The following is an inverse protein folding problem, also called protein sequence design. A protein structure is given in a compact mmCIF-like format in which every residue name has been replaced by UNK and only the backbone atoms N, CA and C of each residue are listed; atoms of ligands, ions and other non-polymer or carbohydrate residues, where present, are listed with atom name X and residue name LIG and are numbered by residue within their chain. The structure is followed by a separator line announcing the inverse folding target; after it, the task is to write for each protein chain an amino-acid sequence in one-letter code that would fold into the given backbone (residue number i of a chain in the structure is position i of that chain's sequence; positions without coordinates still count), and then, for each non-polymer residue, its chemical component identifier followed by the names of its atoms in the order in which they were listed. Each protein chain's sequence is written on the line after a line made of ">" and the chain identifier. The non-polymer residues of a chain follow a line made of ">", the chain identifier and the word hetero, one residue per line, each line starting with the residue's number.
data_IF_405472502673
#
_entry.id   IF_405472502673
#
_cell.length_a   1.000
_cell.length_b   1.000
_cell.length_c   1.000
_cell.angle_alpha   90.00
_cell.angle_beta   90.00
_cell.angle_gamma   90.00
#
_symmetry.space_group_name_H-M   'P 1'
#
loop_
_entity.id
_entity.type
_entity.pdbx_description
1 polymer ?
#
# COMPACT_ATOMS: atom_id res chain seq x y z
N UNK A 1 -12.86 -8.58 -17.17
CA UNK A 1 -14.05 -8.64 -15.75
C UNK A 1 -13.04 -8.52 -14.73
N UNK A 2 -13.31 -8.15 -13.34
CA UNK A 2 -12.12 -8.15 -12.13
C UNK A 2 -12.09 -9.63 -11.93
N UNK A 3 -10.77 -9.57 -11.68
CA UNK A 3 -9.47 -11.00 -10.93
C UNK A 3 -9.78 -10.81 -9.66
N UNK A 4 -10.17 -11.46 -9.09
CA UNK A 4 -9.87 -11.87 -7.23
C UNK A 4 -8.73 -12.88 -7.29
N UNK A 5 -8.15 -12.49 -5.84
CA UNK A 5 -7.30 -13.50 -5.20
C UNK A 5 -7.28 -13.80 -3.66
N UNK A 6 -7.41 -14.56 -3.10
CA UNK A 6 -7.59 -14.95 -1.68
C UNK A 6 -6.23 -14.37 -0.89
N UNK A 7 -6.39 -13.49 0.39
CA UNK A 7 -5.01 -13.60 1.18
C UNK A 7 -4.83 -13.95 1.98
N UNK A 8 -3.67 -14.38 1.84
CA UNK A 8 -2.75 -15.65 2.68
C UNK A 8 -3.76 -17.29 2.86
N UNK A 9 -3.69 -17.46 4.10
CA UNK A 9 -4.31 -18.56 4.55
C UNK A 9 -5.89 -18.62 4.47
N UNK A 10 -6.54 -17.62 4.69
CA UNK A 10 -8.00 -17.30 5.00
C UNK A 10 -9.07 -17.43 3.99
N UNK A 11 -10.20 -17.19 4.40
CA UNK A 11 -11.74 -16.85 3.14
C UNK A 11 -11.34 -15.68 2.28
N UNK A 12 -10.57 -14.65 2.95
CA UNK A 12 -10.77 -12.83 2.23
C UNK A 12 -10.48 -12.94 1.10
N UNK A 13 -11.65 -13.16 0.10
CA UNK A 13 -10.82 -12.48 -0.96
C UNK A 13 -11.18 -11.24 -1.55
N UNK A 14 -10.22 -10.62 -2.25
CA UNK A 14 -10.24 -9.23 -2.80
C UNK A 14 -9.96 -9.27 -4.17
N UNK A 15 -10.50 -8.03 -4.79
CA UNK A 15 -10.26 -7.63 -6.32
C UNK A 15 -8.60 -7.51 -6.43
N UNK A 16 -7.95 -8.19 -7.30
CA UNK A 16 -6.59 -8.17 -8.02
C UNK A 16 -6.54 -6.29 -8.07
N UNK A 17 -6.99 -5.08 -8.33
CA UNK A 17 -7.00 -4.13 -8.24
C UNK A 17 -7.45 -3.29 -6.93
N UNK A 18 -7.02 -3.21 -6.12
CA UNK A 18 -7.51 -1.88 -4.82
C UNK A 18 -7.59 -1.04 -4.66
N UNK A 19 -8.06 0.03 -4.34
CA UNK A 19 -8.24 1.52 -4.15
C UNK A 19 -8.27 1.83 -2.97
N UNK A 20 -6.47 2.44 -3.18
CA UNK A 20 -5.77 3.10 -2.24
C UNK A 20 -6.36 4.48 -1.85
N UNK A 21 -6.26 5.05 -0.56
CA UNK A 21 -6.93 6.43 -0.72
C UNK A 21 -6.31 7.95 -0.31
N UNK A 22 -5.02 7.16 -0.40
CA UNK A 22 -4.32 8.79 0.26
C UNK A 22 -4.61 9.96 -0.18
N UNK A 23 -4.95 9.98 -0.98
CA UNK A 23 -5.10 11.05 -1.97
C UNK A 23 -6.40 12.33 -1.19
N UNK A 24 -7.22 11.44 -0.67
CA UNK A 24 -8.47 12.24 -0.55
C UNK A 24 -8.31 13.11 0.80
N UNK A 25 -8.54 14.03 0.86
CA UNK A 25 -9.05 15.34 1.88
C UNK A 25 -7.82 16.23 1.81
N UNK A 26 -6.94 15.82 0.49
CA UNK A 26 -5.72 16.80 0.21
C UNK A 26 -5.67 16.76 -1.15
N UNK A 27 -5.75 16.39 -1.98
CA UNK A 27 -5.51 16.88 -3.56
C UNK A 27 -6.95 16.54 -4.15
N UNK A 28 -7.99 15.53 -3.26
CA UNK A 28 -9.47 15.41 -3.32
C UNK A 28 -10.25 15.87 -2.97
N UNK A 29 -11.46 15.99 -2.91
CA UNK A 29 -12.42 16.52 -2.49
C UNK A 29 -13.21 16.06 -1.78
N UNK A 30 -14.19 15.06 -0.82
CA UNK A 30 -15.48 14.22 -0.03
C UNK A 30 -16.26 13.70 -1.31
N UNK A 31 -16.48 14.66 -2.77
CA UNK A 31 -17.47 14.67 -3.42
C UNK A 31 -16.77 13.49 -4.47
N UNK A 32 -15.25 13.80 -4.66
CA UNK A 32 -15.07 13.26 -5.39
C UNK A 32 -14.04 11.78 -4.88
N UNK A 33 -13.74 11.83 -3.88
CA UNK A 33 -13.99 10.35 -2.78
C UNK A 33 -14.64 9.76 -3.61
N UNK A 34 -15.82 9.68 -2.93
CA UNK A 34 -17.12 9.22 -3.11
C UNK A 34 -17.40 8.81 -4.82
N UNK A 35 -17.53 9.98 -5.15
CA UNK A 35 -17.36 8.87 -7.02
C UNK A 35 -16.66 8.48 -7.32
N UNK A 36 -15.30 8.48 -6.67
CA UNK A 36 -14.18 7.23 -7.02
C UNK A 36 -14.68 5.49 -6.16
N UNK A 37 -15.18 5.72 -5.00
CA UNK A 37 -15.68 4.50 -4.44
C UNK A 37 -16.99 4.21 -5.43
N UNK A 38 -17.92 4.68 -5.74
CA UNK A 38 -19.38 4.16 -6.71
C UNK A 38 -18.39 3.66 -7.82
N UNK A 39 -17.24 4.44 -8.69
CA UNK A 39 -17.09 3.82 -9.86
C UNK A 39 -16.22 2.80 -9.70
N UNK A 40 -15.70 2.73 -8.72
CA UNK A 40 -14.49 1.37 -8.54
C UNK A 40 -15.36 0.64 -7.78
N UNK A 41 -16.48 0.33 -7.20
CA UNK A 41 -17.24 -0.81 -6.46
C UNK A 41 -17.93 -0.91 -7.90
N UNK A 42 -18.79 -0.33 -8.55
CA UNK A 42 -19.23 -1.10 -9.93
C UNK A 42 -18.29 -1.50 -11.34
N UNK A 43 -16.84 -1.07 -11.05
CA UNK A 43 -16.10 -2.08 -11.56
C UNK A 43 -15.21 -3.27 -10.95
N UNK A 44 -16.33 -3.36 -9.80
CA UNK A 44 -15.94 -5.07 -9.01
C UNK A 44 -14.25 -4.70 -8.51
N UNK A 45 -14.23 -3.53 -7.57
CA UNK A 45 -13.27 -3.38 -6.70
C UNK A 45 -13.69 -3.57 -5.51
N UNK A 46 -13.05 -4.72 -4.84
CA UNK A 46 -13.58 -5.03 -2.94
C UNK A 46 -13.05 -4.05 -2.35
N UNK A 47 -11.35 -4.32 -2.49
CA UNK A 47 -10.73 -3.62 -1.53
C UNK A 47 -10.55 -2.13 -1.67
N UNK A 48 -10.60 -1.47 -0.59
CA UNK A 48 -10.27 0.01 0.04
C UNK A 48 -9.23 0.23 1.34
N UNK A 49 -8.21 0.75 0.90
CA UNK A 49 -7.07 0.78 1.46
C UNK A 49 -6.95 2.58 1.94
N UNK A 50 -6.96 2.98 3.05
CA UNK A 50 -7.07 3.63 3.90
C UNK A 50 -5.96 3.60 5.39
N UNK A 51 -5.43 4.66 5.70
CA UNK A 51 -4.61 4.72 7.20
C UNK A 51 -5.25 5.53 7.79
N UNK A 52 -5.09 6.01 9.19
CA UNK A 52 -5.19 7.03 10.28
C UNK A 52 -4.58 8.03 10.07
N UNK A 53 -3.35 7.80 9.82
CA UNK A 53 -2.89 9.20 9.57
C UNK A 53 -3.11 10.09 8.05
N UNK A 54 -3.84 9.25 7.03
CA UNK A 54 -4.19 9.58 5.58
C UNK A 54 -4.81 11.05 5.64
N UNK A 55 -5.09 11.73 5.00
CA UNK A 55 -4.35 11.72 3.71
C UNK A 55 -2.95 12.04 3.59
N UNK A 56 -1.93 11.74 2.62
CA UNK A 56 -0.70 12.41 2.42
C UNK A 56 -0.41 13.50 1.64
N UNK A 57 0.50 14.56 2.08
CA UNK A 57 1.09 14.57 2.86
C UNK A 57 0.21 14.37 4.13
N UNK A 58 0.77 14.17 5.75
CA UNK A 58 -0.07 14.16 6.70
C UNK A 58 0.14 15.27 7.55
N UNK A 59 -0.63 16.09 8.00
CA UNK A 59 -1.09 17.26 8.80
C UNK A 59 -1.90 17.33 10.03
N UNK A 60 -1.62 18.00 10.85
CA UNK A 60 -2.10 18.00 11.92
C UNK A 60 -4.07 18.39 11.61
N UNK A 61 -4.21 19.16 10.41
CA UNK A 61 -5.18 19.75 10.02
C UNK A 61 -6.35 18.69 9.46
N UNK A 62 -5.44 17.73 8.49
CA UNK A 62 -5.85 16.88 7.80
C UNK A 62 -6.36 15.52 7.83
N UNK A 63 -5.43 15.13 9.28
CA UNK A 63 -5.12 13.79 9.37
C UNK A 63 -6.57 13.13 9.85
N UNK A 64 -6.85 12.20 9.56
CA UNK A 64 -7.91 11.25 9.36
C UNK A 64 -9.20 11.57 8.67
N UNK A 65 -8.93 13.12 7.75
CA UNK A 65 -10.20 13.15 6.54
C UNK A 65 -10.60 11.90 5.61
N UNK A 66 -9.41 11.08 4.86
CA UNK A 66 -9.58 10.19 4.29
C UNK A 66 -10.60 8.94 4.92
N UNK A 67 -10.52 8.38 6.19
CA UNK A 67 -11.05 7.68 7.08
C UNK A 67 -12.12 8.37 6.99
N UNK A 68 -12.60 9.44 7.50
CA UNK A 68 -13.64 10.21 7.35
C UNK A 68 -14.68 10.24 6.00
N UNK A 69 -14.21 10.57 5.14
CA UNK A 69 -14.90 10.24 3.85
C UNK A 69 -15.44 8.90 3.44
N UNK A 70 -14.50 7.78 3.71
CA UNK A 70 -14.93 7.10 3.84
C UNK A 70 -16.36 6.43 4.50
N UNK A 71 -16.08 6.89 6.05
CA UNK A 71 -17.35 6.87 6.65
C UNK A 71 -18.62 7.18 6.48
N UNK A 72 -18.32 8.27 5.84
CA UNK A 72 -19.55 9.66 5.59
C UNK A 72 -20.48 8.52 3.96
N UNK A 73 -19.75 7.78 3.51
CA UNK A 73 -19.99 7.24 2.24
C UNK A 73 -20.61 5.76 2.77
N UNK A 74 -19.97 4.98 4.12
CA UNK A 74 -20.36 4.34 4.17
C UNK A 74 -21.24 4.26 4.86
N UNK A 75 -21.81 4.70 5.68
CA UNK A 75 -23.18 5.81 6.06
C UNK A 75 -24.05 6.02 5.02
N UNK A 76 -23.57 6.87 4.24
CA UNK A 76 -24.99 7.39 3.57
C UNK A 76 -25.33 6.39 2.51
N UNK A 77 -24.80 5.17 2.08
CA UNK A 77 -24.96 4.11 0.83
C UNK A 77 -25.46 2.88 1.84
N UNK A 78 -25.02 2.26 3.22
CA UNK A 78 -25.11 1.13 3.59
C UNK A 78 -24.21 0.49 3.21
N UNK A 79 -23.31 0.64 2.05
CA UNK A 79 -22.28 -0.50 1.38
C UNK A 79 -21.57 -1.40 2.22
N UNK A 80 -21.46 -1.49 3.66
CA UNK A 80 -20.26 -1.94 4.30
C UNK A 80 -19.82 -2.76 3.94
N UNK A 81 -20.78 -3.70 3.16
CA UNK A 81 -20.98 -5.04 3.31
C UNK A 81 -20.27 -5.42 1.82
N UNK A 82 -19.84 -5.36 0.90
CA UNK A 82 -20.17 -4.99 -0.43
C UNK A 82 -18.23 -4.45 -0.57
N UNK A 83 -17.88 -4.21 0.13
CA UNK A 83 -16.27 -3.70 0.37
C UNK A 83 -15.26 -4.51 1.81
N UNK A 84 -14.17 -4.70 1.05
CA UNK A 84 -12.96 -5.34 1.74
C UNK A 84 -12.08 -4.18 2.45
N UNK A 85 -12.43 -4.06 3.60
CA UNK A 85 -12.46 -2.43 3.99
C UNK A 85 -11.44 -2.79 5.05
N UNK A 86 -9.70 -2.04 4.42
CA UNK A 86 -8.48 -1.68 5.16
C UNK A 86 -8.14 -0.98 5.60
N UNK A 87 -7.21 -0.18 7.05
CA UNK A 87 -6.95 0.62 7.47
C UNK A 87 -5.50 0.27 8.39
N UNK A 88 -4.74 1.39 8.65
CA UNK A 88 -3.39 0.68 9.48
C UNK A 88 -3.40 1.84 10.49
N UNK A 89 -2.24 1.47 11.41
CA UNK A 89 -1.94 1.80 13.01
C UNK A 89 -0.85 2.30 12.21
N UNK A 90 -0.70 4.10 12.72
CA UNK A 90 1.16 4.41 12.34
C UNK A 90 1.63 3.64 13.32
N UNK A 91 3.57 3.30 12.80
CA UNK A 91 4.63 3.00 13.77
C UNK A 91 5.21 4.24 14.14
N UNK A 92 6.24 4.33 14.80
CA UNK A 92 6.74 5.53 15.53
C UNK A 92 6.94 6.77 14.82
N UNK A 93 7.23 7.65 15.54
CA UNK A 93 7.62 8.53 15.03
C UNK A 93 8.66 8.94 14.59
N UNK A 94 9.69 9.36 13.68
CA UNK A 94 11.10 9.14 13.43
C UNK A 94 11.46 9.56 11.76
N UNK A 95 11.86 10.69 11.83
CA UNK A 95 12.46 11.41 10.64
C UNK A 95 11.20 12.28 10.46
N UNK A 96 10.90 11.61 8.63
CA UNK A 96 9.73 12.71 8.59
C UNK A 96 8.19 12.14 8.36
N UNK A 97 8.22 11.10 9.50
CA UNK A 97 6.98 10.61 10.26
C UNK A 97 6.10 11.27 10.79
N UNK A 98 5.07 11.63 10.84
CA UNK A 98 4.43 12.20 11.47
C UNK A 98 4.40 12.45 13.08
N UNK A 99 4.89 13.21 13.30
CA UNK A 99 4.63 13.50 15.06
C UNK A 99 3.92 14.02 15.91
N UNK A 100 2.15 14.61 14.70
CA UNK A 100 1.12 14.95 15.74
C UNK A 100 -0.04 14.16 15.75
N UNK A 101 0.56 12.24 15.85
CA UNK A 101 -0.08 11.33 16.26
C UNK A 101 0.16 11.04 17.56
N UNK A 102 -0.37 10.97 18.19
CA UNK A 102 -0.64 10.68 19.58
C UNK A 102 0.29 11.02 20.21
N UNK A 103 0.67 12.62 20.02
CA UNK A 103 1.72 13.65 20.69
C UNK A 103 2.96 13.59 20.32
N UNK A 104 3.62 12.67 18.80
CA UNK A 104 4.60 11.63 18.53
C UNK A 104 4.84 10.27 19.63
N UNK A 105 4.31 9.94 19.91
CA UNK A 105 4.29 8.93 21.01
C UNK A 105 3.70 7.58 19.95
N UNK A 106 3.76 7.69 18.75
CA UNK A 106 2.91 6.56 18.05
C UNK A 106 4.15 5.86 18.63
N UNK A 107 3.55 4.12 18.59
CA UNK A 107 4.19 3.11 19.34
C UNK A 107 3.45 1.21 19.10
N UNK A 108 3.61 0.53 18.90
CA UNK A 108 2.70 -0.58 18.50
C UNK A 108 2.62 -1.50 19.93
N UNK A 109 2.43 -0.76 21.12
CA UNK A 109 2.05 -1.10 22.48
C UNK A 109 0.75 -1.23 22.52
N UNK A 110 -0.24 -1.92 23.26
CA UNK A 110 -1.55 -1.89 23.82
C UNK A 110 -2.32 -0.47 23.67
N UNK A 111 -1.75 0.38 24.49
CA UNK A 111 -2.15 1.88 24.40
C UNK A 111 -2.23 2.51 23.05
N UNK A 112 -1.47 2.71 22.43
CA UNK A 112 -1.47 3.00 21.16
C UNK A 112 -2.39 2.19 20.18
N UNK A 113 -2.61 1.21 19.49
CA UNK A 113 -3.08 0.81 18.88
C UNK A 113 -4.58 0.54 19.49
N UNK A 114 -4.59 0.53 20.47
CA UNK A 114 -5.82 0.67 21.31
C UNK A 114 -6.32 2.00 20.62
N UNK A 115 -6.21 3.21 21.00
CA UNK A 115 -6.34 4.32 20.30
C UNK A 115 -6.39 4.16 18.55
N UNK A 116 -5.49 3.85 18.39
CA UNK A 116 -5.64 3.98 16.84
C UNK A 116 -6.73 3.35 16.41
N UNK A 117 -6.83 2.08 16.62
CA UNK A 117 -8.15 1.15 16.43
C UNK A 117 -9.51 2.05 16.26
N UNK A 118 -9.80 2.21 17.73
CA UNK A 118 -10.81 2.59 17.87
C UNK A 118 -11.26 4.06 17.21
N UNK A 119 -10.06 5.18 17.21
CA UNK A 119 -10.74 6.16 16.16
C UNK A 119 -10.28 6.42 14.98
N UNK A 120 -10.22 5.16 14.31
CA UNK A 120 -10.44 4.71 13.25
C UNK A 120 -11.59 3.91 12.73
N UNK A 121 -12.34 3.31 13.70
CA UNK A 121 -13.51 2.96 13.50
C UNK A 121 -14.46 3.99 13.48
N UNK A 122 -14.27 4.92 14.70
CA UNK A 122 -14.63 6.15 14.65
C UNK A 122 -15.05 6.97 13.62
N UNK A 123 -14.03 7.28 12.89
CA UNK A 123 -14.05 7.67 11.74
C UNK A 123 -14.62 7.33 10.63
N UNK A 124 -14.27 6.07 10.32
CA UNK A 124 -15.04 4.61 8.88
C UNK A 124 -16.15 4.58 9.75
N UNK A 125 -17.08 5.24 10.45
CA UNK A 125 -18.55 4.94 11.20
C UNK A 125 -19.18 3.05 10.78
N UNK A 126 -18.11 2.77 11.56
CA UNK A 126 -18.87 0.97 11.30
C UNK A 126 -17.91 -0.01 12.26
N UNK A 127 -18.31 -0.92 12.83
CA UNK A 127 -17.38 -2.05 14.04
C UNK A 127 -16.50 -2.53 14.03
N UNK A 128 -16.16 -2.81 12.76
CA UNK A 128 -14.80 -3.33 12.38
C UNK A 128 -14.47 -3.33 11.15
N UNK A 129 -13.09 -3.73 10.97
CA UNK A 129 -12.17 -3.31 9.60
C UNK A 129 -11.91 -5.00 9.40
N UNK A 130 -12.14 -5.16 7.69
CA UNK A 130 -11.67 -6.60 7.39
C UNK A 130 -10.54 -7.07 7.48
N UNK A 131 -9.60 -5.71 7.26
CA UNK A 131 -7.99 -5.98 7.40
C UNK A 131 -7.33 -4.57 8.45
N UNK A 132 -6.60 -5.31 9.42
CA UNK A 132 -5.84 -3.96 9.91
C UNK A 132 -4.49 -4.51 10.18
N UNK A 133 -3.72 -3.35 9.39
CA UNK A 133 -2.08 -2.88 9.37
C UNK A 133 -1.37 -2.26 9.91
N UNK A 134 -0.08 -2.86 10.35
CA UNK A 134 0.88 -2.19 11.19
C UNK A 134 1.66 -1.14 9.83
N UNK A 135 1.61 0.05 10.14
CA UNK A 135 1.98 0.65 8.88
C UNK A 135 3.15 0.96 8.58
N UNK A 136 4.34 0.63 9.49
CA UNK A 136 6.06 0.64 9.38
C UNK A 136 6.34 -0.28 10.74
N UNK A 137 7.51 -0.54 11.07
CA UNK A 137 7.82 -1.80 11.95
C UNK A 137 8.26 -0.47 13.11
N UNK A 138 8.17 -0.89 14.61
CA UNK A 138 8.68 -0.23 15.79
C UNK A 138 9.59 -0.85 16.04
N UNK A 139 10.51 -0.76 15.19
CA UNK A 139 11.95 -0.89 15.37
C UNK A 139 12.88 -0.41 14.14
N UNK A 140 13.79 -0.20 14.55
CA UNK A 140 15.27 0.51 13.78
C UNK A 140 15.23 -0.62 12.19
N UNK A 141 14.85 -0.65 11.20
CA UNK A 141 15.19 -1.16 10.16
C UNK A 141 15.29 -0.41 8.67
N UNK A 142 15.25 -0.89 7.86
CA UNK A 142 15.37 -0.02 6.59
C UNK A 142 13.61 -0.24 6.07
N UNK A 143 13.43 1.49 5.81
CA UNK A 143 11.95 1.53 4.98
C UNK A 143 12.02 2.35 4.03
N UNK A 144 10.62 2.48 3.40
CA UNK A 144 10.42 3.76 2.59
C UNK A 144 11.77 4.09 1.76
N UNK A 145 12.88 2.77 1.00
CA UNK A 145 13.70 2.94 -0.44
C UNK A 145 15.22 3.56 0.43
N UNK A 146 15.16 3.05 1.96
CA UNK A 146 16.25 2.91 2.44
C UNK A 146 17.00 1.10 1.66
N UNK A 147 18.57 1.24 1.30
CA UNK A 147 18.88 -0.13 0.28
C UNK A 147 20.19 -0.06 1.38
N UNK A 148 20.75 0.82 1.98
CA UNK A 148 22.05 0.72 2.97
C UNK A 148 21.52 0.01 4.32
N UNK A 149 21.59 -0.63 5.08
CA UNK A 149 21.53 -0.85 6.24
C UNK A 149 22.58 -0.37 7.05
N UNK A 150 22.26 0.82 8.53
CA UNK A 150 22.47 1.14 9.14
C UNK A 150 22.78 0.63 10.55
N UNK A 151 23.46 -0.30 10.92
CA UNK A 151 23.54 -0.68 12.33
C UNK A 151 23.66 0.58 13.29
N UNK A 152 22.27 0.88 13.49
CA UNK A 152 22.09 1.85 14.76
C UNK A 152 21.65 0.93 15.79
N UNK A 153 22.69 1.17 17.17
CA UNK A 153 22.23 1.08 18.30
C UNK A 153 20.25 1.59 18.36
N UNK A 154 19.52 0.76 18.71
CA UNK A 154 18.21 1.58 19.05
C UNK A 154 18.28 2.18 20.14
N UNK A 155 18.12 3.43 20.46
CA UNK A 155 18.23 4.65 21.19
C UNK A 155 17.00 4.49 22.17
N UNK A 156 15.97 3.24 21.91
CA UNK A 156 14.58 3.69 22.57
C UNK A 156 14.15 1.91 21.98
N UNK A 157 14.10 1.39 22.82
CA UNK A 157 13.57 -0.15 22.98
C UNK A 157 12.45 -0.32 22.41
N UNK A 158 12.59 -1.43 21.03
CA UNK A 158 10.99 -1.49 20.72
C UNK A 158 10.43 -2.36 21.09
N UNK A 159 8.58 -2.04 20.85
CA UNK A 159 7.74 -3.47 21.34
C UNK A 159 8.50 -4.53 20.56
N UNK A 160 8.14 -5.61 21.61
CA UNK A 160 8.27 -6.89 21.24
C UNK A 160 7.52 -7.10 20.19
N UNK A 161 7.69 -8.12 18.84
CA UNK A 161 6.44 -8.26 18.59
C UNK A 161 5.64 -9.59 19.24
N UNK A 162 5.93 -10.24 19.29
CA UNK A 162 5.18 -11.42 20.38
C UNK A 162 3.94 -9.85 21.29
N UNK A 163 4.59 -9.02 22.55
CA UNK A 163 3.50 -8.34 22.55
C UNK A 163 2.33 -7.76 21.79
N UNK A 164 2.99 -7.22 20.54
CA UNK A 164 2.29 -6.52 19.37
C UNK A 164 1.63 -7.38 18.86
N UNK A 165 1.61 -8.59 18.32
CA UNK A 165 0.80 -9.57 17.85
C UNK A 165 -0.14 -9.97 18.89
N UNK A 166 0.14 -9.92 20.09
CA UNK A 166 -1.04 -10.65 21.65
C UNK A 166 -2.29 -9.40 21.67
N UNK A 167 -1.76 -8.29 20.82
CA UNK A 167 -2.97 -7.14 21.23
C UNK A 167 -4.02 -7.16 19.85
N UNK A 168 -2.94 -7.11 18.83
CA UNK A 168 -3.50 -7.83 17.54
C UNK A 168 -4.92 -8.62 17.47
N UNK A 169 -4.68 -9.70 18.06
CA UNK A 169 -5.02 -11.04 18.36
C UNK A 169 -6.34 -10.66 19.31
N UNK A 170 -6.34 -9.67 20.35
CA UNK A 170 -7.59 -9.26 21.38
C UNK A 170 -8.49 -8.52 20.24
N UNK A 171 -8.29 -8.13 19.18
CA UNK A 171 -8.98 -7.02 18.47
C UNK A 171 -9.82 -8.06 17.66
N UNK A 172 -9.07 -9.27 17.43
CA UNK A 172 -9.12 -10.18 16.11
C UNK A 172 -10.71 -10.76 17.03
N UNK A 173 -10.07 -11.48 18.99
CA UNK A 173 -11.39 -11.83 19.24
C UNK A 173 -12.99 -10.68 19.94
N UNK A 174 -12.17 -9.40 19.83
CA UNK A 174 -13.44 -8.78 19.56
C UNK A 174 -13.97 -8.29 18.63
N UNK A 175 -14.10 -9.17 17.27
CA UNK A 175 -14.18 -8.93 16.09
C UNK A 175 -14.35 -7.48 15.82
N UNK A 176 -13.22 -6.56 16.30
CA UNK A 176 -13.06 -5.41 15.65
C UNK A 176 -12.32 -5.69 14.39
N UNK A 177 -11.43 -6.37 14.28
CA UNK A 177 -10.67 -6.93 13.03
C UNK A 177 -10.75 -7.94 12.58
N UNK A 178 -11.11 -8.52 11.61
CA UNK A 178 -11.22 -10.32 11.20
C UNK A 178 -9.64 -10.69 10.44
N UNK A 179 -9.07 -9.63 10.16
CA UNK A 179 -7.45 -10.24 9.82
C UNK A 179 -6.61 -8.86 9.72
N UNK A 180 -5.35 -9.75 10.22
CA UNK A 180 -4.29 -9.10 10.49
C UNK A 180 -2.94 -8.83 9.41
N UNK A 181 -2.53 -7.38 9.36
CA UNK A 181 -1.50 -7.25 8.11
C UNK A 181 -0.53 -6.46 8.78
N UNK A 182 0.83 -6.56 7.43
CA UNK A 182 1.87 -5.43 7.90
C UNK A 182 2.51 -4.77 6.97
N UNK A 183 3.21 -3.56 6.99
CA UNK A 183 3.16 -2.88 6.00
C UNK A 183 5.18 -2.44 6.20
N UNK A 184 5.46 -2.05 5.33
CA UNK A 184 6.96 -1.65 4.78
C UNK A 184 7.70 -2.36 5.72
N UNK A 185 7.55 -3.88 5.73
CA UNK A 185 7.95 -4.91 6.87
C UNK A 185 9.32 -5.85 6.12
N UNK A 186 10.19 -5.85 6.54
CA UNK A 186 11.44 -7.48 6.20
C UNK A 186 10.93 -8.58 6.08
N UNK A 187 11.81 -9.43 5.48
CA UNK A 187 11.86 -10.55 5.36
C UNK A 187 11.95 -11.53 6.87
N UNK A 188 13.25 -10.57 7.98
CA UNK A 188 12.74 -10.88 9.22
C UNK A 188 11.87 -10.95 10.36
N UNK A 189 11.35 -9.37 9.86
CA UNK A 189 10.39 -9.41 10.66
C UNK A 189 9.06 -9.97 10.23
N UNK A 190 8.69 -10.35 9.13
CA UNK A 190 7.56 -11.46 8.75
C UNK A 190 7.83 -12.53 9.66
N UNK A 191 8.96 -13.08 9.67
CA UNK A 191 9.37 -14.21 10.32
C UNK A 191 9.28 -14.39 11.70
N UNK A 192 9.79 -13.65 12.29
CA UNK A 192 9.22 -13.36 13.52
C UNK A 192 8.37 -13.06 14.13
N UNK A 193 6.63 -12.50 13.16
CA UNK A 193 5.28 -12.62 13.31
C UNK A 193 5.19 -13.90 13.17
N UNK A 194 5.91 -14.74 12.09
CA UNK A 194 4.82 -15.97 11.86
C UNK A 194 5.77 -16.72 12.92
N UNK A 195 6.63 -16.88 13.41
CA UNK A 195 7.04 -17.73 14.76
C UNK A 195 6.34 -17.36 15.87
N UNK A 196 6.08 -16.01 16.28
CA UNK A 196 5.30 -15.39 16.89
C UNK A 196 3.75 -16.51 17.41
N UNK A 197 3.25 -16.05 16.22
CA UNK A 197 1.92 -16.43 15.98
C UNK A 197 1.85 -18.25 16.25
N UNK A 198 2.96 -18.66 15.65
CA UNK A 198 3.03 -19.89 15.91
C UNK A 198 3.19 -20.53 17.09
N UNK A 199 4.07 -19.81 18.08
CA UNK A 199 4.48 -20.33 18.99
C UNK A 199 3.65 -20.13 20.69
N UNK A 200 2.88 -19.27 20.10
CA UNK A 200 1.87 -18.81 21.23
C UNK A 200 0.25 -18.69 20.73
N UNK A 201 0.32 -19.70 19.41
CA UNK A 201 -1.58 -19.94 18.87
C UNK A 201 -2.07 -18.58 18.79
N UNK A 202 -1.39 -17.86 18.13
CA UNK A 202 -2.20 -16.72 17.65
C UNK A 202 -2.79 -16.35 16.24
N UNK A 203 -3.21 -15.24 15.83
CA UNK A 203 -3.51 -15.55 14.72
C UNK A 203 -2.46 -14.74 13.69
N UNK A 204 -2.24 -15.63 11.83
CA UNK A 204 -0.83 -15.07 11.17
C UNK A 204 -1.31 -13.65 10.81
N UNK A 205 -0.62 -13.17 10.66
CA UNK A 205 -0.14 -12.15 9.13
C UNK A 205 -0.59 -13.07 7.94
N UNK A 206 -1.49 -12.29 7.79
CA UNK A 206 -2.45 -12.29 6.25
C UNK A 206 -1.70 -11.40 4.88
N UNK A 207 -1.14 -10.51 5.31
CA UNK A 207 -1.04 -9.59 4.29
C UNK A 207 0.67 -9.03 4.76
N UNK A 208 1.33 -8.94 3.30
CA UNK A 208 2.23 -7.33 3.91
C UNK A 208 1.85 -6.37 2.63
N UNK A 209 1.94 -5.15 2.75
CA UNK A 209 1.86 -4.09 2.01
C UNK A 209 3.09 -3.15 1.91
N UNK A 210 3.80 -3.38 0.75
CA UNK A 210 4.85 -2.89 0.49
C UNK A 210 5.15 -2.33 -0.48
N UNK A 211 6.15 -1.30 -0.97
CA UNK A 211 5.99 -0.60 -2.52
C UNK A 211 7.12 -1.94 -3.35
N UNK A 212 5.59 -1.96 -4.72
CA UNK A 212 6.55 -2.83 -5.51
C UNK A 212 5.98 -1.87 -6.78
N UNK A 213 7.01 -1.98 -7.96
CA UNK A 213 6.69 -1.76 -9.13
C UNK A 213 7.63 -1.72 -10.56
N UNK A 214 8.01 -1.77 -11.51
CA UNK A 214 8.93 -1.93 -12.98
C UNK A 214 10.38 -1.10 -12.06
N UNK A 215 10.59 -0.27 -11.54
CA UNK A 215 11.84 1.07 -10.88
C UNK A 215 11.78 0.22 -9.41
N UNK A 216 10.92 -0.48 -8.95
CA UNK A 216 11.31 -0.94 -7.67
C UNK A 216 10.74 -2.31 -7.60
N UNK A 217 11.58 -3.24 -8.03
CA UNK A 217 11.48 -4.96 -7.46
C UNK A 217 12.37 -5.32 -6.21
N UNK A 218 12.55 -4.75 -5.57
CA UNK A 218 12.97 -5.18 -4.15
C UNK A 218 12.49 -6.27 -3.67
N UNK A 219 11.43 -6.61 -3.67
CA UNK A 219 10.12 -7.34 -2.67
C UNK A 219 10.88 -8.59 -3.43
N UNK A 220 11.11 -8.53 -4.88
CA UNK A 220 11.26 -10.38 -5.16
C UNK A 220 12.84 -10.36 -4.48
N UNK A 221 13.60 -9.83 -3.85
CA UNK A 221 15.12 -10.72 -3.33
C UNK A 221 14.53 -10.73 -1.52
N UNK A 222 13.71 -12.07 -1.45
CA UNK A 222 13.80 -12.53 -0.57
C UNK A 222 12.56 -12.85 -0.27
N UNK A 223 11.63 -11.48 -0.27
CA UNK A 223 10.04 -11.02 0.49
C UNK A 223 9.45 -12.45 -0.22
N UNK A 224 9.23 -12.50 -2.12
CA UNK A 224 8.61 -13.21 -2.63
C UNK A 224 9.16 -14.63 -2.25
N UNK A 225 9.53 -14.73 -2.27
CA UNK A 225 10.22 -16.80 -1.96
C UNK A 225 9.23 -16.55 -0.29
N UNK A 226 9.33 -16.06 0.54
CA UNK A 226 8.57 -16.03 2.16
C UNK A 226 7.01 -15.87 1.44
N UNK A 227 6.61 -15.34 0.64
CA UNK A 227 4.75 -15.03 0.51
C UNK A 227 4.40 -16.37 0.03
N UNK A 228 5.54 -16.88 -0.87
CA UNK A 228 4.47 -18.23 -1.89
C UNK A 228 4.73 -19.31 -0.55
N UNK A 229 6.21 -19.38 0.22
CA UNK A 229 5.72 -20.23 1.03
C UNK A 229 4.71 -20.34 2.18
N UNK A 230 5.12 -19.11 2.75
CA UNK A 230 4.19 -19.05 4.02
C UNK A 230 2.65 -18.60 3.70
N UNK A 231 2.68 -17.95 2.19
CA UNK A 231 0.81 -17.82 2.03
C UNK A 231 0.83 -16.09 2.60
N UNK A 232 1.86 -14.94 2.20
CA UNK A 232 1.69 -13.76 2.80
C UNK A 232 1.26 -13.10 1.65
N UNK A 233 0.53 -12.33 1.47
CA UNK A 233 -0.13 -11.98 0.01
C UNK A 233 0.45 -10.52 0.25
N UNK A 234 1.18 -10.23 -1.37
CA UNK A 234 1.66 -8.77 -1.38
C UNK A 234 0.33 -7.86 -1.92
N UNK A 235 0.13 -6.90 -0.39
CA UNK A 235 -0.78 -6.05 -0.93
C UNK A 235 0.38 -4.47 -1.84
N UNK A 236 0.56 -4.34 -3.38
CA UNK A 236 1.45 -3.54 -3.97
C UNK A 236 1.25 -2.16 -3.79
N UNK A 237 1.82 -1.14 -3.14
CA UNK A 237 1.50 0.38 -3.36
C UNK A 237 2.52 0.59 -3.74
N UNK A 238 2.40 2.05 -4.25
CA UNK A 238 3.14 2.80 -5.75
C UNK A 238 3.17 2.29 -6.73
N UNK A 239 2.66 1.44 -7.39
CA UNK A 239 2.84 0.57 -8.65
C UNK A 239 2.85 1.20 -10.08
N UNK A 240 2.99 3.01 -9.77
CA UNK A 240 2.93 3.54 -10.86
C UNK A 240 4.36 4.49 -10.37
N UNK A 241 4.72 4.26 -9.58
CA UNK A 241 5.90 5.09 -8.80
C UNK A 241 5.81 6.31 -8.33
N UNK A 242 4.86 6.90 -7.69
CA UNK A 242 4.04 8.32 -7.61
C UNK A 242 3.82 8.89 -9.36
N UNK A 243 3.69 8.01 -9.94
CA UNK A 243 2.96 8.86 -11.39
C UNK A 243 4.69 8.86 -12.93
N UNK A 244 5.88 8.30 -11.97
CA UNK A 244 6.82 8.51 -12.97
C UNK A 244 6.93 7.42 -14.29
N UNK A 245 6.57 6.29 -13.63
CA UNK A 245 5.76 5.82 -14.80
C UNK A 245 4.99 5.32 -16.10
N UNK A 246 3.67 6.97 -15.32
CA UNK A 246 3.50 7.54 -17.22
C UNK A 246 4.38 8.04 -17.71
N UNK A 247 5.41 8.48 -17.76
CA UNK A 247 6.68 9.56 -18.07
C UNK A 247 6.17 11.12 -17.97
N UNK A 248 4.98 11.00 -17.56
CA UNK A 248 4.71 13.10 -17.03
C UNK A 248 6.15 13.94 -16.74
N UNK A 249 6.38 12.90 -16.13
CA UNK A 249 7.94 13.97 -15.32
C UNK A 249 8.70 14.04 -16.32
N UNK A 250 9.18 13.17 -17.77
CA UNK A 250 10.60 13.21 -18.52
C UNK A 250 10.86 14.57 -18.87
N UNK A 251 11.83 15.18 -18.90
CA UNK A 251 12.68 16.23 -19.37
C UNK A 251 12.76 17.20 -18.17
N UNK A 252 12.23 16.87 -17.03
CA UNK A 252 11.97 17.86 -16.16
C UNK A 252 10.96 18.19 -15.77
N UNK A 253 10.04 17.81 -16.87
CA UNK A 253 8.40 18.27 -16.77
C UNK A 253 7.70 17.88 -15.39
N UNK A 254 7.01 19.28 -14.70
CA UNK A 254 6.12 19.34 -13.86
C UNK A 254 4.50 19.97 -13.92
N UNK A 255 4.06 19.11 -14.31
CA UNK A 255 2.47 19.08 -14.85
C UNK A 255 2.26 19.68 -13.63
N UNK A 256 1.18 21.13 -13.60
CA UNK A 256 0.42 21.25 -12.73
C UNK A 256 -0.94 20.28 -11.76
N UNK A 257 -0.54 20.27 -10.77
CA UNK A 257 -1.65 19.04 -9.70
C UNK A 257 -1.14 18.15 -9.67
N UNK A 258 0.08 17.61 -10.56
CA UNK A 258 0.82 15.90 -10.05
C UNK A 258 1.59 16.29 -8.96
N UNK A 259 2.03 14.88 -8.42
CA UNK A 259 2.48 14.82 -7.14
C UNK A 259 3.73 15.60 -6.73
N UNK A 260 4.50 14.75 -7.73
CA UNK A 260 5.76 15.29 -7.90
C UNK A 260 6.33 16.89 -8.05
N UNK A 261 4.75 17.99 -8.48
CA UNK A 261 5.30 19.19 -8.78
C UNK A 261 4.41 20.05 -6.94
N UNK A 262 3.36 19.11 -6.79
CA UNK A 262 3.16 19.67 -5.61
C UNK A 262 3.63 19.54 -3.96
N UNK A 263 4.49 17.91 -3.78
CA UNK A 263 4.78 17.59 -2.80
C UNK A 263 6.60 17.42 -3.07
N UNK A 264 7.61 17.52 -2.00
CA UNK A 264 8.97 17.57 -2.55
C UNK A 264 9.50 16.27 -1.73
N UNK A 265 8.81 15.82 -0.95
CA UNK A 265 8.48 14.48 -0.30
C UNK A 265 8.95 12.70 -1.39
N UNK A 266 8.41 13.22 -2.08
CA UNK A 266 8.29 11.69 -3.10
C UNK A 266 9.60 12.07 -3.96
N UNK A 267 10.82 12.81 -3.36
CA UNK A 267 12.20 13.03 -4.40
C UNK A 267 12.62 11.60 -4.78
N UNK A 268 11.87 10.02 -4.00
CA UNK A 268 13.14 8.90 -4.16
C UNK A 268 12.21 8.45 -5.56
N UNK A 269 11.07 8.71 -6.09
CA UNK A 269 10.73 8.39 -7.16
C UNK A 269 11.53 9.44 -8.39
N UNK A 270 11.84 10.50 -8.51
CA UNK A 270 12.93 11.75 -9.28
C UNK A 270 14.34 10.94 -9.33
N UNK A 271 14.76 10.52 -9.16
CA UNK A 271 16.00 9.86 -9.55
C UNK A 271 16.40 10.12 -10.89
N UNK A 272 17.79 10.54 -11.24
CA UNK A 272 18.31 10.89 -12.64
C UNK A 272 18.02 9.52 -13.16
N UNK A 273 18.63 8.42 -12.55
CA UNK A 273 19.02 7.40 -13.33
C UNK A 273 17.71 6.29 -13.61
N UNK A 274 16.70 6.64 -12.80
CA UNK A 274 15.90 6.28 -13.33
C UNK A 274 14.82 6.88 -14.38
N UNK A 275 14.88 7.76 -14.79
CA UNK A 275 14.73 8.31 -16.62
C UNK A 275 15.03 7.34 -17.40
N UNK A 276 16.22 6.90 -17.53
CA UNK A 276 16.83 5.81 -18.86
C UNK A 276 15.47 4.92 -18.12
N UNK A 277 15.34 4.18 -17.04
CA UNK A 277 14.54 3.26 -17.39
C UNK A 277 13.14 3.07 -17.61
N UNK A 278 12.42 4.50 -17.60
CA UNK A 278 11.19 4.96 -17.89
C UNK A 278 11.11 5.12 -19.35
N UNK A 279 11.99 5.38 -20.05
CA UNK A 279 12.44 6.06 -21.18
C UNK A 279 11.83 4.72 -22.28
N UNK A 280 12.26 3.50 -21.63
CA UNK A 280 12.47 2.35 -22.04
C UNK A 280 11.46 1.43 -21.63
N UNK A 281 10.53 1.43 -20.93
CA UNK A 281 9.24 0.88 -20.53
C UNK A 281 8.31 1.67 -21.35
N UNK A 282 9.08 3.16 -21.50
CA UNK A 282 7.21 3.50 -22.39
C UNK A 282 7.68 3.22 -23.77
N UNK A 283 8.81 3.06 -23.98
CA UNK A 283 8.88 2.44 -25.67
C UNK A 283 8.47 1.34 -25.86
N UNK A 284 8.50 0.08 -25.07
CA UNK A 284 7.99 -1.16 -25.35
C UNK A 284 6.52 -0.72 -25.00
N UNK A 285 5.47 0.42 -24.11
CA UNK A 285 4.58 0.07 -24.26
C UNK A 285 3.86 0.40 -25.16
N UNK A 286 4.49 1.57 -25.85
CA UNK A 286 4.10 1.71 -27.71
C UNK A 286 3.73 1.22 -28.39
N UNK A 287 5.20 0.01 -28.11
CA UNK A 287 5.31 -1.29 -29.15
C UNK A 287 4.19 -2.21 -29.02
N UNK A 288 3.68 -2.84 -27.79
CA UNK A 288 2.31 -3.60 -27.39
C UNK A 288 1.61 -2.63 -27.55
N UNK A 289 1.39 -1.68 -28.12
CA UNK A 289 -0.18 -1.14 -28.04
C UNK A 289 -0.87 -0.53 -26.94
N UNK A 290 -0.09 -0.54 -25.57
CA UNK A 290 -0.25 -0.05 -24.28
C UNK A 290 -0.23 1.17 -23.59
N UNK A 291 -0.85 2.06 -22.81
CA UNK A 291 -0.17 2.97 -22.20
C UNK A 291 0.66 2.53 -21.17
N UNK A 292 1.79 3.05 -21.29
CA UNK A 292 2.65 3.17 -19.65
C UNK A 292 2.23 2.82 -18.28
N UNK A 293 1.17 3.42 -17.60
CA UNK A 293 0.53 3.67 -16.64
C UNK A 293 -0.01 1.74 -16.94
N UNK A 294 -0.79 1.55 -17.95
CA UNK A 294 -1.51 0.33 -17.78
C UNK A 294 -0.36 -1.02 -18.08
N UNK A 295 0.57 -0.85 -19.06
CA UNK A 295 1.98 -1.67 -18.79
C UNK A 295 2.27 -2.08 -17.04
N UNK A 296 2.55 -0.66 -16.86
CA UNK A 296 3.18 -1.52 -15.52
C UNK A 296 2.34 -1.78 -14.34
N UNK A 297 0.93 -1.28 -14.02
CA UNK A 297 0.45 -2.01 -13.54
C UNK A 297 -0.20 -3.27 -13.74
N UNK A 298 -0.43 -3.45 -15.43
CA UNK A 298 -0.19 -5.06 -15.60
C UNK A 298 0.73 -5.98 -15.15
N UNK A 299 2.16 -5.47 -15.42
CA UNK A 299 3.03 -6.83 -14.74
C UNK A 299 3.16 -6.47 -13.29
N UNK A 300 2.85 -5.25 -12.62
CA UNK A 300 2.14 -6.21 -11.17
C UNK A 300 1.27 -6.67 -10.96
N UNK A 301 0.14 -6.65 -11.97
CA UNK A 301 -1.28 -7.95 -11.40
C UNK A 301 -0.72 -9.18 -11.86
N UNK A 302 0.24 -9.29 -12.66
CA UNK A 302 0.52 -10.59 -13.74
C UNK A 302 1.77 -11.26 -12.37
N UNK A 303 2.26 -11.52 -11.09
CA UNK A 303 2.90 -11.60 -10.47
C UNK A 303 2.20 -12.65 -9.26
N UNK A 304 2.21 -13.78 -9.11
CA UNK A 304 1.46 -14.66 -7.99
C UNK A 304 1.76 -14.36 -6.69
N UNK A 305 2.94 -13.58 -6.20
CA UNK A 305 2.69 -13.30 -4.98
C UNK A 305 1.89 -11.93 -4.04
N UNK A 306 1.61 -11.29 -5.58
CA UNK A 306 0.95 -10.13 -5.40
C UNK A 306 -0.79 -10.44 -5.21
N UNK A 307 -1.41 -10.00 -4.13
CA UNK A 307 -2.88 -10.32 -3.45
C UNK A 307 -3.45 -9.28 -3.97
N UNK A 308 -3.30 -8.06 -3.86
CA UNK A 308 -3.95 -7.20 -5.06
C UNK A 308 -3.09 -5.63 -4.99
N UNK A 309 -3.41 -5.09 -6.14
CA UNK A 309 -2.42 -3.79 -6.63
C UNK A 309 -3.20 -2.58 -6.46
N UNK A 310 -2.27 -1.86 -5.09
CA UNK A 310 -3.15 -0.85 -4.53
C UNK A 310 -3.11 0.82 -5.74
N UNK A 311 -3.92 0.75 -6.71
CA UNK A 311 -4.25 1.83 -7.55
C UNK A 311 -4.36 3.17 -6.67
N UNK A 312 -3.92 4.71 -6.98
CA UNK A 312 -4.43 5.77 -6.62
C UNK A 312 -4.85 6.61 -7.67
N UNK A 313 -5.52 7.82 -7.62
CA UNK A 313 -5.98 8.74 -8.81
C UNK A 313 -6.52 9.47 -8.12
N UNK A 314 -5.94 11.00 -8.77
CA UNK A 314 -6.30 12.35 -8.33
C UNK A 314 -7.68 12.56 -9.98
N UNK A 315 -8.01 11.87 -10.67
CA UNK A 315 -8.95 12.29 -11.17
C UNK A 315 -9.56 10.83 -11.86
N UNK A 316 -11.06 11.12 -12.16
CA UNK A 316 -11.91 9.98 -12.68
C UNK A 316 -11.26 9.30 -14.21
N UNK A 317 -10.61 10.06 -14.80
CA UNK A 317 -10.25 9.44 -16.05
C UNK A 317 -8.51 8.87 -15.85
N UNK A 318 -7.97 9.16 -14.82
CA UNK A 318 -6.99 8.08 -14.10
C UNK A 318 -7.44 6.92 -13.52
N UNK A 319 -8.54 6.72 -13.30
CA UNK A 319 -8.98 5.74 -12.31
C UNK A 319 -9.18 4.61 -13.46
N UNK A 320 -10.32 5.36 -14.17
CA UNK A 320 -10.37 4.65 -15.19
C UNK A 320 -9.36 3.89 -16.30
N UNK A 321 -8.46 4.32 -16.27
CA UNK A 321 -7.30 3.68 -17.19
C UNK A 321 -6.61 2.74 -16.05
N UNK A 322 -6.29 3.12 -14.61
CA UNK A 322 -5.46 2.09 -13.94
C UNK A 322 -6.57 0.94 -14.00
N UNK A 323 -7.53 1.08 -13.82
CA UNK A 323 -8.84 -0.30 -13.58
C UNK A 323 -8.78 -0.89 -14.82
N UNK A 324 -8.54 -0.15 -16.25
CA UNK A 324 -8.90 -0.90 -17.26
C UNK A 324 -7.48 -2.07 -17.53
N UNK A 325 -6.41 -1.61 -16.72
CA UNK A 325 -5.08 -2.35 -17.17
C UNK A 325 -5.52 -3.69 -16.29
N UNK A 326 -6.39 -4.56 -16.26
CA UNK A 326 -7.39 -5.75 -15.32
C UNK A 326 -6.99 -6.77 -16.86
N UNK A 327 -7.66 -5.91 -17.76
CA UNK A 327 -7.94 -6.98 -18.98
C UNK A 327 -6.38 -6.97 -19.91
N UNK A 328 -4.96 -6.58 -19.30
CA UNK A 328 -4.04 -6.61 -20.35
C UNK A 328 -3.17 -7.63 -19.37
N UNK A 329 -2.96 -8.92 -20.41
CA UNK A 329 -2.36 -9.95 -20.29
C UNK A 329 -1.03 -10.14 -21.17
N UNK A 330 0.57 -9.46 -19.86
CA UNK A 330 1.35 -9.55 -20.79
C UNK A 330 2.41 -10.96 -21.20
N UNK A 331 2.44 -10.91 -22.62
CA UNK A 331 3.04 -12.02 -23.40
C UNK A 331 4.48 -12.40 -22.81
N UNK A 332 4.64 -13.87 -23.02
CA UNK A 332 6.41 -13.97 -22.14
C UNK A 332 7.30 -13.34 -22.98
N UNK A 333 7.15 -12.97 -24.06
CA UNK A 333 8.57 -11.74 -24.67
C UNK A 333 8.23 -10.35 -24.18
N UNK A 334 6.95 -9.78 -24.12
CA UNK A 334 7.26 -8.58 -23.09
C UNK A 334 7.66 -8.93 -21.76
N UNK A 335 7.69 -9.98 -21.46
CA UNK A 335 7.82 -10.22 -19.85
C UNK A 335 9.23 -10.12 -19.70
N UNK A 336 9.76 -10.97 -20.75
CA UNK A 336 11.50 -10.84 -21.33
C UNK A 336 11.91 -9.45 -21.68
N UNK A 337 11.58 -8.64 -22.32
CA UNK A 337 11.58 -7.18 -22.86
C UNK A 337 11.68 -6.40 -21.39
N UNK A 338 10.89 -6.77 -20.61
CA UNK A 338 10.53 -5.95 -18.47
C UNK A 338 11.93 -6.58 -18.10
N UNK A 339 12.71 -8.04 -18.27
CA UNK A 339 13.24 -8.21 -17.64
C UNK A 339 14.28 -7.75 -18.03
N UNK A 340 14.79 -7.80 -19.47
CA UNK A 340 16.51 -6.90 -19.85
C UNK A 340 16.40 -5.51 -19.38
N UNK A 341 15.22 -5.25 -19.27
CA UNK A 341 15.44 -3.44 -18.75
C UNK A 341 15.98 -3.13 -17.59
N UNK A 342 15.01 -4.06 -16.46
CA UNK A 342 15.42 -4.33 -15.38
C UNK A 342 16.75 -4.72 -14.93
N UNK A 343 17.46 -5.85 -15.69
CA UNK A 343 18.84 -6.10 -15.51
C UNK A 343 19.75 -4.94 -16.08
N UNK A 344 19.66 -4.22 -16.90
CA UNK A 344 20.39 -3.31 -17.00
C UNK A 344 20.77 -2.04 -15.66
N UNK A 345 19.24 -2.04 -15.14
CA UNK A 345 19.61 -0.48 -14.25
C UNK A 345 18.40 -1.29 -12.99
N UNK A 346 19.07 -2.56 -12.07
CA UNK A 346 17.96 -2.45 -11.37
C UNK A 346 17.51 -1.99 -10.19
N UNK A 347 16.44 -1.51 -9.53
CA UNK A 347 15.88 -1.09 -8.65
C UNK A 347 15.98 0.59 -8.54
N UNK A 348 16.11 1.62 -9.84
CA UNK A 348 16.65 2.86 -9.56
C UNK A 348 15.33 3.85 -8.82
N UNK A 349 14.10 3.16 -8.19
CA UNK A 349 13.37 3.88 -7.32
C UNK A 349 13.48 2.86 -5.98
N UNK A 350 14.08 2.49 -5.34
CA UNK A 350 13.57 1.15 -4.32
C UNK A 350 12.50 2.18 -3.38
#
# INVERSE_FOLDING_TARGET
>A
MMKYRTLGRTDLTVSLIGLGTMTWGEQNTEAEAHAQLDYALGRGITLIDTAEMYPVPPTVETQGRTESYIGSWLARTGRRHEVVLATKAAGPASGNRPRHLRNGESRHDRKNLTQALHSSLDRLQTDHVDLYQLHWPDRSTNTFGALSYAWLAEKEASIPIEETLSVLADFVREGKVRYIGVSNETPWGLAQFTKAAENLGLPRIVSIQNSYSLLNRTFEVGLSEFSQHEQVSLLAYSPLAAGTLTGKYLNGQRPANSRLTLFDRFVRYSRPLAEESIKQYIALANEVGVTPAQLALAFVNSRPFVGSTLIGATSQQQLIENIDSINIDLSGEVLDEIEKIHLRLPNPTP
#
